data_IF_264495506170
#
_entry.id   IF_264495506170
#
_cell.length_a   1.000
_cell.length_b   1.000
_cell.length_c   1.000
_cell.angle_alpha   90.00
_cell.angle_beta   90.00
_cell.angle_gamma   90.00
#
_symmetry.space_group_name_H-M   'P 1'
#
loop_
_entity.id
_entity.type
_entity.pdbx_description
1 polymer ?
#
# COMPACT_ATOMS: atom_id res chain seq x y z
N UNK A 1 -1.18 10.19 -29.84
CA UNK A 1 -0.32 10.56 -29.62
C UNK A 1 -1.64 10.78 -28.29
N UNK A 2 -0.71 9.81 -27.30
CA UNK A 2 -1.41 9.38 -26.11
C UNK A 2 -1.43 10.56 -25.02
N UNK A 3 -2.79 11.06 -24.29
CA UNK A 3 -2.50 12.58 -23.74
C UNK A 3 -2.16 11.97 -21.61
N UNK A 4 -0.91 12.54 -21.70
CA UNK A 4 -0.89 12.44 -20.06
C UNK A 4 -1.57 12.17 -19.39
N UNK A 5 -1.68 11.07 -18.49
CA UNK A 5 -3.05 11.61 -17.50
C UNK A 5 -2.58 12.51 -15.89
N UNK A 6 -3.68 13.62 -15.84
CA UNK A 6 -3.16 14.66 -15.09
C UNK A 6 -3.19 14.29 -13.18
N UNK A 7 -2.59 14.30 -12.67
CA UNK A 7 -2.68 14.07 -11.39
C UNK A 7 -3.93 14.50 -10.76
N UNK A 8 -4.89 15.08 -11.39
CA UNK A 8 -6.21 15.68 -10.87
C UNK A 8 -6.94 14.36 -11.43
N UNK A 9 -6.92 13.69 -12.27
CA UNK A 9 -7.12 12.61 -12.67
C UNK A 9 -7.10 11.34 -11.58
N UNK A 10 -6.30 10.96 -11.41
CA UNK A 10 -5.87 9.96 -9.76
C UNK A 10 -6.40 10.61 -8.75
N UNK A 11 -6.61 11.49 -8.34
CA UNK A 11 -7.11 11.95 -7.17
C UNK A 11 -8.78 11.62 -7.00
N UNK A 12 -9.11 12.08 -8.09
CA UNK A 12 -10.26 11.59 -9.03
C UNK A 12 -10.92 10.03 -8.86
N UNK A 13 -9.68 9.22 -9.17
CA UNK A 13 -10.25 7.68 -8.73
C UNK A 13 -10.01 7.03 -7.59
N UNK A 14 -9.80 7.61 -6.58
CA UNK A 14 -9.75 7.09 -5.40
C UNK A 14 -10.99 7.38 -4.45
N UNK A 15 -12.20 7.76 -4.94
CA UNK A 15 -13.30 7.23 -3.99
C UNK A 15 -15.05 8.38 -4.72
N UNK A 16 -14.71 9.19 -5.66
CA UNK A 16 -15.92 9.56 -6.43
C UNK A 16 -15.68 9.10 -7.64
N UNK A 17 -17.06 9.12 -8.54
CA UNK A 17 -17.46 8.89 -9.43
C UNK A 17 -17.17 10.39 -10.05
N UNK A 18 -16.19 10.58 -11.23
CA UNK A 18 -15.50 11.86 -11.94
C UNK A 18 -17.33 12.23 -12.67
N UNK A 19 -17.54 13.22 -12.54
CA UNK A 19 -18.05 13.93 -13.35
C UNK A 19 -17.43 14.31 -14.76
N UNK A 20 -17.62 14.25 -15.84
CA UNK A 20 -16.30 14.78 -16.44
C UNK A 20 -16.06 16.50 -16.63
N UNK A 21 -15.06 16.80 -16.97
CA UNK A 21 -14.54 17.92 -16.52
C UNK A 21 -14.27 18.52 -17.77
N UNK A 22 -14.84 20.25 -17.92
CA UNK A 22 -14.40 20.67 -18.95
C UNK A 22 -12.68 21.35 -19.28
N UNK A 23 -12.39 20.79 -19.53
CA UNK A 23 -10.90 21.31 -20.11
C UNK A 23 -10.55 21.98 -21.03
N UNK A 24 -10.03 23.28 -20.90
CA UNK A 24 -10.17 24.66 -21.67
C UNK A 24 -8.92 23.78 -22.63
N UNK A 25 -9.06 23.82 -23.81
CA UNK A 25 -8.11 24.02 -25.42
C UNK A 25 -7.69 25.34 -25.59
N UNK A 26 -6.65 25.04 -26.14
CA UNK A 26 -5.32 26.15 -26.34
C UNK A 26 -6.36 26.78 -27.72
N UNK A 27 -7.02 26.55 -28.01
CA UNK A 27 -8.46 27.70 -29.12
C UNK A 27 -9.33 28.02 -28.21
N UNK A 28 -9.60 27.88 -27.36
CA UNK A 28 -10.46 28.36 -26.11
C UNK A 28 -11.55 27.98 -26.19
N UNK A 29 -12.06 26.84 -26.54
CA UNK A 29 -13.06 25.53 -26.63
C UNK A 29 -13.14 25.04 -25.09
N UNK A 30 -14.41 24.45 -24.63
CA UNK A 30 -13.90 23.76 -23.64
C UNK A 30 -14.33 22.10 -24.01
N UNK A 31 -13.54 21.32 -24.15
CA UNK A 31 -14.11 19.75 -23.92
C UNK A 31 -14.58 18.83 -23.12
N UNK A 32 -15.09 18.53 -22.77
CA UNK A 32 -15.38 17.31 -21.33
C UNK A 32 -14.64 15.95 -21.60
N UNK A 33 -13.63 16.00 -21.09
CA UNK A 33 -12.70 15.11 -21.28
C UNK A 33 -13.39 13.59 -20.58
N UNK A 34 -13.62 12.67 -20.71
CA UNK A 34 -14.09 11.76 -19.43
C UNK A 34 -12.79 11.27 -18.18
N UNK A 35 -13.26 10.81 -17.48
CA UNK A 35 -11.92 10.89 -16.45
C UNK A 35 -11.79 9.17 -16.40
N UNK A 36 -10.19 9.63 -16.94
CA UNK A 36 -9.92 8.63 -16.75
C UNK A 36 -10.74 7.23 -16.10
N UNK A 37 -10.93 6.52 -16.65
CA UNK A 37 -11.55 4.89 -16.03
C UNK A 37 -10.25 4.87 -15.16
N UNK A 38 -11.12 4.02 -13.76
CA UNK A 38 -10.28 3.37 -12.90
C UNK A 38 -9.52 2.14 -13.42
N UNK A 39 -7.84 1.67 -13.29
CA UNK A 39 -8.14 0.54 -13.52
C UNK A 39 -8.73 -0.16 -12.88
N UNK A 40 -8.81 -1.35 -13.58
CA UNK A 40 -10.09 -2.33 -13.22
C UNK A 40 -9.15 -3.52 -11.99
N UNK A 41 -10.12 -3.87 -10.76
CA UNK A 41 -9.54 -4.47 -9.83
C UNK A 41 -8.70 -3.02 -9.02
N UNK A 42 -8.79 -2.34 -8.98
CA UNK A 42 -7.70 -1.09 -7.89
C UNK A 42 -6.41 -1.60 -8.25
N UNK A 43 -5.22 -2.74 -8.92
CA UNK A 43 -4.58 -2.27 -9.52
C UNK A 43 -3.78 -1.44 -9.74
N UNK A 44 -2.37 -0.90 -8.71
CA UNK A 44 -1.52 -0.26 -9.55
C UNK A 44 -0.44 -0.98 -8.92
N UNK A 45 0.67 -0.97 -9.68
CA UNK A 45 2.16 -1.79 -9.64
C UNK A 45 3.12 -1.17 -8.67
N UNK A 46 3.64 -0.96 -7.09
CA UNK A 46 4.24 -0.56 -6.55
C UNK A 46 5.54 -0.56 -6.83
N UNK A 47 6.26 0.77 -6.94
CA UNK A 47 7.62 1.15 -7.17
C UNK A 47 8.79 0.29 -6.47
N UNK A 48 10.02 -0.04 -6.57
CA UNK A 48 10.23 -0.79 -5.26
C UNK A 48 10.79 0.67 -4.60
N UNK A 49 10.72 1.53 -4.66
CA UNK A 49 11.40 2.72 -3.52
C UNK A 49 10.44 2.45 -1.91
N UNK A 50 9.22 2.68 -2.03
CA UNK A 50 8.91 2.23 -0.92
C UNK A 50 8.59 1.17 -0.02
N UNK A 51 8.87 0.13 -0.66
CA UNK A 51 9.00 -1.09 0.41
C UNK A 51 10.50 -1.26 0.44
N UNK A 52 11.56 -1.11 -0.44
CA UNK A 52 12.89 -0.77 0.35
C UNK A 52 13.45 -0.11 1.17
N UNK A 53 12.77 1.15 1.49
CA UNK A 53 12.62 1.83 2.57
C UNK A 53 12.04 1.00 3.57
N UNK A 54 10.96 0.85 3.97
CA UNK A 54 10.34 0.41 4.91
C UNK A 54 11.11 -1.09 5.41
N UNK A 55 11.85 -1.48 4.36
CA UNK A 55 12.27 -2.99 4.88
C UNK A 55 13.80 -2.63 5.19
N UNK A 56 14.32 -1.35 4.94
CA UNK A 56 15.73 -1.24 5.74
C UNK A 56 15.26 -0.20 6.97
N UNK A 57 13.78 -0.08 7.58
CA UNK A 57 13.78 0.20 8.69
C UNK A 57 12.93 -0.56 9.79
N UNK A 58 12.66 -1.97 9.01
CA UNK A 58 12.04 -2.77 9.44
C UNK A 58 12.72 -4.74 9.64
N UNK A 59 13.61 -4.52 8.89
CA UNK A 59 14.20 -5.75 8.52
C UNK A 59 14.81 -6.84 9.54
N UNK A 60 14.95 -6.64 10.88
CA UNK A 60 15.41 -6.73 12.07
C UNK A 60 14.45 -7.44 12.47
N UNK A 61 13.02 -7.03 12.50
CA UNK A 61 11.65 -7.18 13.12
C UNK A 61 11.10 -8.24 11.99
N UNK A 62 10.71 -8.07 11.11
CA UNK A 62 10.63 -9.17 9.94
C UNK A 62 11.27 -10.60 9.88
N UNK A 63 12.94 -10.57 9.99
CA UNK A 63 13.71 -11.71 10.90
C UNK A 63 13.04 -12.49 11.46
N UNK A 64 11.91 -11.40 12.76
CA UNK A 64 11.87 -12.51 14.13
C UNK A 64 10.69 -13.68 13.44
N UNK A 65 10.34 -13.35 12.59
CA UNK A 65 9.13 -14.47 11.98
C UNK A 65 9.92 -15.29 10.93
N UNK A 66 8.96 -16.49 10.55
CA UNK A 66 9.79 -17.58 10.10
C UNK A 66 9.22 -17.35 8.25
N UNK A 67 8.41 -16.32 8.25
CA UNK A 67 7.71 -15.92 6.97
C UNK A 67 7.16 -14.28 6.55
N UNK A 68 6.85 -13.98 5.71
CA UNK A 68 6.36 -12.74 5.90
C UNK A 68 5.17 -13.20 4.58
N UNK A 69 4.14 -12.91 4.68
CA UNK A 69 2.71 -12.96 3.69
C UNK A 69 2.17 -11.24 3.06
N UNK A 70 2.38 -11.56 1.77
CA UNK A 70 1.73 -10.30 0.90
C UNK A 70 0.25 -10.77 0.33
N UNK A 71 -0.29 -10.50 0.87
CA UNK A 71 -1.77 -11.18 0.78
C UNK A 71 -2.65 -10.09 -0.40
N UNK A 72 -2.13 -9.35 -1.11
CA UNK A 72 -2.73 -8.59 -2.10
C UNK A 72 -1.27 -8.37 -3.21
N UNK A 73 -0.81 -9.31 -3.40
CA UNK A 73 0.75 -9.58 -4.19
C UNK A 73 0.76 -9.07 -5.69
N UNK A 74 -0.34 -8.67 -6.04
CA UNK A 74 -0.70 -8.24 -7.57
C UNK A 74 0.83 -8.70 -8.30
N UNK A 75 1.20 -8.16 -9.28
CA UNK A 75 2.57 -8.55 -10.06
C UNK A 75 3.45 -8.84 -9.51
N UNK A 76 3.60 -9.13 -8.09
CA UNK A 76 4.48 -9.29 -6.92
C UNK A 76 5.77 -8.46 -7.00
N UNK A 77 5.48 -6.93 -6.92
CA UNK A 77 6.22 -6.43 -6.53
C UNK A 77 7.05 -6.15 -5.05
N UNK A 78 5.80 -6.15 -4.07
CA UNK A 78 6.65 -6.35 -2.54
C UNK A 78 7.31 -7.50 -2.58
N UNK A 79 7.34 -8.60 -3.27
CA UNK A 79 7.07 -10.02 -2.87
C UNK A 79 8.80 -10.14 -3.40
N UNK A 80 8.87 -9.71 -4.71
CA UNK A 80 10.44 -9.47 -5.28
C UNK A 80 11.55 -8.64 -3.98
N UNK A 81 10.80 -7.47 -3.53
CA UNK A 81 11.89 -7.20 -2.50
C UNK A 81 12.38 -7.88 -1.29
N UNK A 82 11.30 -8.04 -0.93
CA UNK A 82 11.38 -8.49 0.24
C UNK A 82 11.57 -10.54 0.44
N UNK A 83 12.04 -10.70 -0.70
CA UNK A 83 12.85 -12.74 -1.13
C UNK A 83 14.44 -11.73 -0.99
N UNK A 84 14.53 -10.43 -2.21
CA UNK A 84 16.06 -9.78 -2.54
C UNK A 84 16.75 -9.53 -1.13
N UNK A 85 16.00 -9.25 0.11
CA UNK A 85 16.20 -8.83 1.42
C UNK A 85 16.66 -10.65 2.38
N UNK A 86 16.24 -11.68 1.45
CA UNK A 86 16.64 -13.09 2.14
C UNK A 86 15.35 -13.36 3.02
N UNK A 87 14.23 -12.81 3.07
CA UNK A 87 12.86 -12.91 3.76
C UNK A 87 12.47 -14.25 3.02
N UNK A 88 11.31 -15.41 3.73
CA UNK A 88 10.71 -16.57 2.94
C UNK A 88 9.15 -15.30 2.68
N UNK A 89 8.93 -15.93 1.86
CA UNK A 89 7.47 -14.68 1.51
C UNK A 89 6.49 -15.57 0.68
N UNK A 90 5.25 -15.99 1.67
CA UNK A 90 3.91 -16.22 0.87
C UNK A 90 3.19 -15.37 -0.39
N UNK A 91 2.65 -15.54 -0.92
CA UNK A 91 2.08 -14.16 -1.34
C UNK A 91 1.18 -15.04 -1.87
N UNK A 92 -0.37 -14.10 -1.82
CA UNK A 92 -1.72 -14.59 -2.76
C UNK A 92 -2.70 -13.52 -3.31
N UNK A 93 -3.40 -13.61 -3.93
CA UNK A 93 -4.22 -12.42 -4.27
C UNK A 93 -5.46 -13.28 -5.27
N UNK A 94 -6.44 -12.41 -4.98
CA UNK A 94 -7.86 -12.52 -5.85
C UNK A 94 -7.51 -13.05 -7.25
N UNK A 95 -6.54 -12.06 -8.15
CA UNK A 95 -6.69 -12.15 -9.60
C UNK A 95 -5.32 -12.49 -9.75
N UNK A 96 -4.71 -13.92 -10.65
CA UNK A 96 -3.76 -13.97 -11.20
C UNK A 96 -3.12 -13.01 -11.96
N UNK A 97 -1.90 -12.32 -11.54
CA UNK A 97 -1.10 -11.56 -12.27
C UNK A 97 0.17 -12.08 -13.11
N UNK A 98 0.21 -13.53 -12.92
CA UNK A 98 1.91 -14.25 -13.19
C UNK A 98 2.90 -14.04 -12.12
N UNK A 99 2.72 -13.60 -10.96
CA UNK A 99 3.68 -13.49 -9.69
C UNK A 99 3.41 -14.99 -9.29
N UNK A 100 2.99 -15.94 -9.40
CA UNK A 100 2.76 -17.42 -8.63
C UNK A 100 2.17 -17.01 -7.33
N UNK A 101 1.54 -16.29 -6.96
CA UNK A 101 0.86 -15.93 -5.65
C UNK A 101 -0.09 -17.45 -6.08
N UNK A 102 -0.90 -17.45 -4.62
CA UNK A 102 -2.16 -18.39 -4.47
C UNK A 102 -3.36 -17.17 -4.90
N UNK A 103 -4.41 -17.92 -5.81
CA UNK A 103 -5.44 -17.52 -6.01
C UNK A 103 -6.46 -17.57 -5.51
N UNK A 104 -6.90 -16.20 -4.20
CA UNK A 104 -7.44 -17.25 -2.95
C UNK A 104 -8.27 -15.57 -2.86
N UNK A 105 -9.42 -15.28 -2.23
CA UNK A 105 -9.85 -14.02 -1.42
C UNK A 105 -9.35 -14.12 -0.33
N UNK A 106 -8.96 -12.58 -0.15
CA UNK A 106 -8.46 -12.37 1.40
C UNK A 106 -9.11 -12.73 2.14
N UNK A 107 -10.80 -12.83 2.62
CA UNK A 107 -11.51 -13.16 3.05
C UNK A 107 -12.09 -14.90 3.51
N UNK A 108 -11.65 -15.58 2.74
CA UNK A 108 -11.69 -16.58 2.76
C UNK A 108 -10.58 -17.55 3.61
N UNK A 109 -9.70 -16.89 3.80
CA UNK A 109 -8.88 -17.55 4.74
C UNK A 109 -9.23 -17.61 6.31
N UNK A 110 -9.19 -18.36 7.13
CA UNK A 110 -9.51 -18.66 8.14
C UNK A 110 -8.02 -18.73 9.37
N UNK A 111 -6.99 -18.87 8.67
CA UNK A 111 -5.34 -18.85 9.35
C UNK A 111 -4.84 -18.18 8.19
N UNK A 112 -3.73 -17.37 8.78
CA UNK A 112 -2.78 -16.65 8.28
C UNK A 112 -1.79 -17.42 7.85
N UNK A 113 -1.59 -16.96 6.51
CA UNK A 113 -0.14 -17.53 5.97
C UNK A 113 1.27 -17.01 6.43
N UNK A 114 1.30 -16.54 7.40
CA UNK A 114 2.14 -15.70 7.93
C UNK A 114 1.92 -15.02 9.18
N UNK A 115 2.49 -14.91 10.90
CA UNK A 115 1.98 -13.73 11.55
C UNK A 115 2.25 -12.55 11.22
N UNK A 116 3.32 -11.86 10.03
CA UNK A 116 4.00 -11.48 9.76
C UNK A 116 2.96 -10.49 8.24
N UNK A 117 2.98 -9.49 8.02
CA UNK A 117 2.02 -9.03 6.79
C UNK A 117 2.95 -7.86 6.40
N UNK A 118 3.17 -7.86 4.89
CA UNK A 118 3.76 -6.55 4.10
C UNK A 118 2.72 -6.03 3.07
N UNK A 119 2.05 -5.00 3.03
CA UNK A 119 0.81 -5.41 1.74
C UNK A 119 0.82 -4.04 1.60
N UNK A 120 0.67 -3.35 -0.05
CA UNK A 120 -0.37 -2.52 -0.29
C UNK A 120 -1.22 -2.92 -1.06
N UNK A 121 -2.66 -2.96 -0.28
CA UNK A 121 -3.69 -3.03 0.03
C UNK A 121 -4.74 -2.68 -1.17
N UNK A 122 -5.86 -3.30 -1.36
CA UNK A 122 -7.16 -2.61 -1.86
C UNK A 122 -7.16 -1.38 -0.85
N UNK A 123 -7.24 -0.19 -1.53
CA UNK A 123 -7.83 1.08 -0.54
C UNK A 123 -8.83 1.20 0.03
N UNK A 124 -9.72 0.78 -1.17
CA UNK A 124 -11.16 0.55 -0.82
C UNK A 124 -11.53 -0.43 0.82
N UNK A 125 -11.32 -1.78 0.47
CA UNK A 125 -11.32 -2.55 1.51
C UNK A 125 -10.83 -2.04 2.98
N UNK A 126 -9.97 -0.66 2.67
CA UNK A 126 -9.40 -0.39 4.49
C UNK A 126 -9.97 0.89 4.67
N UNK A 127 -10.94 1.59 3.41
CA UNK A 127 -11.08 2.92 4.10
C UNK A 127 -12.46 2.39 4.68
N UNK A 128 -13.44 4.17 5.09
CA UNK A 128 -13.98 3.76 5.91
C UNK A 128 -15.83 4.22 5.81
N UNK A 129 -15.79 4.17 3.81
CA UNK A 129 -16.92 4.05 3.19
C UNK A 129 -17.91 2.96 3.36
N UNK A 130 -17.27 1.78 2.49
CA UNK A 130 -18.13 0.33 2.34
C UNK A 130 -17.46 -0.53 3.27
N UNK A 131 -16.17 -0.79 2.54
CA UNK A 131 -15.03 -1.61 4.15
C UNK A 131 -15.64 -1.70 5.36
N UNK A 132 -15.59 -0.17 6.22
CA UNK A 132 -15.30 0.12 7.26
C UNK A 132 -13.80 -0.61 7.98
N UNK A 133 -12.68 -0.09 7.63
CA UNK A 133 -11.46 -1.61 7.63
C UNK A 133 -11.64 -2.70 7.63
N UNK A 134 -12.34 -3.46 6.76
CA UNK A 134 -12.96 -4.54 6.88
C UNK A 134 -11.21 -5.61 6.75
N UNK A 135 -10.35 -4.68 5.93
CA UNK A 135 -9.08 -5.87 5.57
C UNK A 135 -7.98 -5.32 6.69
N UNK A 136 -8.30 -4.39 7.08
CA UNK A 136 -7.23 -4.56 8.48
C UNK A 136 -8.34 -4.87 9.53
N UNK A 137 -9.44 -5.37 9.97
CA UNK A 137 -10.00 -5.61 10.98
C UNK A 137 -10.12 -7.52 10.84
N UNK A 138 -10.12 -7.94 9.74
CA UNK A 138 -9.83 -9.26 9.41
C UNK A 138 -8.50 -9.75 9.01
N UNK A 139 -7.51 -8.99 9.13
CA UNK A 139 -6.25 -9.26 9.15
C UNK A 139 -5.93 -9.22 10.77
N UNK A 140 -6.03 -8.44 11.67
CA UNK A 140 -5.85 -8.01 12.71
C UNK A 140 -6.98 -9.63 13.70
N UNK A 141 -8.57 -9.01 14.01
CA UNK A 141 -9.14 -9.59 14.60
C UNK A 141 -9.12 -11.57 14.22
N UNK A 142 -9.18 -11.54 12.97
CA UNK A 142 -10.11 -12.92 12.09
C UNK A 142 -8.37 -14.00 12.04
N UNK A 143 -7.95 -13.38 11.62
CA UNK A 143 -6.05 -13.72 10.94
C UNK A 143 -5.16 -13.77 12.48
N UNK A 144 -5.86 -12.98 13.41
CA UNK A 144 -4.61 -13.17 14.49
C UNK A 144 -3.16 -12.57 14.00
N UNK A 145 -3.29 -11.60 13.29
CA UNK A 145 -1.65 -11.58 12.70
C UNK A 145 -0.70 -10.18 13.31
N UNK A 146 0.40 -10.71 14.05
CA UNK A 146 0.74 -10.17 15.02
C UNK A 146 2.07 -8.98 14.58
N UNK A 147 2.08 -9.05 13.49
CA UNK A 147 2.94 -7.91 12.76
C UNK A 147 2.54 -7.84 11.19
N UNK A 148 2.23 -6.65 11.27
CA UNK A 148 0.89 -6.14 9.68
C UNK A 148 1.66 -4.39 9.27
N UNK A 149 2.21 -4.39 8.14
CA UNK A 149 2.60 -3.27 7.76
C UNK A 149 1.65 -3.15 6.11
N UNK A 150 1.10 -1.95 6.45
CA UNK A 150 0.38 -1.59 5.04
C UNK A 150 0.75 -0.24 4.87
N UNK A 151 1.08 0.20 2.90
CA UNK A 151 1.19 1.13 2.76
C UNK A 151 -0.34 1.54 2.22
N UNK A 152 -0.47 2.71 2.59
CA UNK A 152 -1.61 3.63 2.89
C UNK A 152 -1.56 4.80 2.20
N UNK A 153 -2.26 5.59 1.93
CA UNK A 153 -2.70 7.20 1.86
C UNK A 153 -2.75 7.91 3.48
N UNK A 154 -1.71 9.12 3.53
CA UNK A 154 -1.39 9.82 4.91
C UNK A 154 -2.46 10.28 5.62
N UNK A 155 -3.70 10.54 4.87
CA UNK A 155 -5.03 11.01 5.07
C UNK A 155 -5.61 10.05 5.78
N UNK A 156 -5.41 8.67 5.74
CA UNK A 156 -6.16 7.37 6.05
C UNK A 156 -6.68 7.48 7.70
N UNK A 157 -6.07 8.03 8.67
CA UNK A 157 -6.36 8.70 9.93
C UNK A 157 -7.06 9.17 10.15
N UNK A 158 -7.30 10.34 9.83
CA UNK A 158 -8.50 11.17 9.60
C UNK A 158 -9.67 11.48 8.77
N UNK A 159 -10.10 9.97 8.57
CA UNK A 159 -11.77 9.22 8.38
C UNK A 159 -12.25 9.71 9.57
N UNK A 160 -13.13 10.44 9.75
CA UNK A 160 -14.05 10.06 11.17
C UNK A 160 -14.73 8.69 11.48
N UNK A 161 -15.05 8.09 10.10
CA UNK A 161 -15.78 6.36 10.21
C UNK A 161 -14.96 5.70 11.03
N UNK A 162 -13.56 5.73 11.36
CA UNK A 162 -12.66 4.81 11.60
C UNK A 162 -11.65 4.99 13.23
N UNK A 163 -13.14 5.84 14.13
CA UNK A 163 -12.19 5.94 15.05
C UNK A 163 -12.31 5.15 16.00
N UNK A 164 -13.71 4.48 15.84
CA UNK A 164 -13.65 3.25 16.78
C UNK A 164 -12.66 1.81 16.28
N UNK A 165 -12.27 2.08 14.98
CA UNK A 165 -11.12 1.05 14.23
C UNK A 165 -9.53 1.61 14.96
N UNK A 166 -9.58 2.94 15.27
CA UNK A 166 -8.52 3.31 15.61
C UNK A 166 -8.08 3.41 17.58
N UNK A 167 -9.29 3.70 18.28
CA UNK A 167 -9.34 3.16 19.66
C UNK A 167 -8.99 1.76 19.75
N UNK A 168 -9.36 0.88 19.23
CA UNK A 168 -8.92 -0.63 19.22
C UNK A 168 -7.71 -1.36 18.98
N UNK A 169 -6.82 -0.80 17.57
CA UNK A 169 -6.17 -0.67 17.08
C UNK A 169 -5.13 0.32 16.56
N UNK A 170 -4.76 0.83 17.51
CA UNK A 170 -3.99 1.98 17.29
C UNK A 170 -2.39 1.76 16.65
N UNK A 171 -1.79 1.77 15.42
CA UNK A 171 -1.03 1.36 15.14
C UNK A 171 0.44 1.94 16.41
N UNK A 172 1.33 0.95 16.19
CA UNK A 172 2.45 0.99 16.83
C UNK A 172 3.85 2.19 15.92
N UNK A 173 3.78 1.93 14.73
CA UNK A 173 4.62 2.86 14.20
C UNK A 173 3.90 4.00 13.07
N UNK A 174 4.12 4.72 12.02
CA UNK A 174 4.01 5.50 11.01
C UNK A 174 4.87 5.79 10.39
N UNK A 175 5.26 5.67 9.43
CA UNK A 175 6.39 5.67 8.45
C UNK A 175 5.80 6.57 7.20
N UNK A 176 6.00 8.04 7.27
CA UNK A 176 5.50 8.93 6.18
C UNK A 176 6.25 9.16 5.60
N UNK A 177 6.23 8.86 4.17
CA UNK A 177 7.30 8.96 3.74
C UNK A 177 7.65 10.57 2.93
N UNK A 178 8.72 11.26 2.91
CA UNK A 178 9.13 12.58 2.55
C UNK A 178 8.97 12.81 0.85
N UNK A 179 8.45 11.99 0.52
CA UNK A 179 8.75 11.87 -1.35
C UNK A 179 6.97 11.17 -1.82
N UNK A 180 6.65 11.97 -2.73
CA UNK A 180 5.21 10.53 -3.50
C UNK A 180 5.41 9.93 -4.06
N UNK A 181 4.58 8.26 -4.24
CA UNK A 181 5.08 7.67 -4.88
C UNK A 181 3.76 7.85 -6.47
N UNK A 182 4.85 7.54 -7.46
CA UNK A 182 3.98 8.01 -8.82
C UNK A 182 4.22 6.13 -8.89
N UNK A 183 3.04 5.97 -8.81
CA UNK A 183 2.39 4.70 -9.29
C UNK A 183 2.13 4.25 -10.95
N UNK A 184 2.13 5.21 -11.34
CA UNK A 184 1.67 5.66 -12.77
C UNK A 184 2.96 5.66 -13.42
N UNK A 185 4.05 5.92 -13.50
CA UNK A 185 4.93 6.67 -13.86
C UNK A 185 4.60 8.01 -14.64
N UNK A 186 3.84 8.67 -14.62
CA UNK A 186 3.57 9.59 -15.32
C UNK A 186 3.97 11.27 -14.56
N UNK A 187 4.65 10.99 -13.30
CA UNK A 187 5.08 12.45 -12.76
C UNK A 187 3.76 12.84 -11.77
N UNK A 188 4.32 13.56 -10.57
CA UNK A 188 3.55 14.63 -9.92
C UNK A 188 2.14 13.74 -9.36
N UNK A 189 2.43 12.63 -8.63
CA UNK A 189 1.00 11.99 -8.44
C UNK A 189 0.83 13.13 -6.89
N UNK A 190 -0.50 13.07 -6.49
CA UNK A 190 -1.60 14.32 -5.62
C UNK A 190 -1.22 13.65 -4.09
N UNK A 191 -0.94 12.58 -3.50
CA UNK A 191 -1.13 12.21 -2.59
C UNK A 191 0.49 11.83 -1.91
N UNK A 192 0.45 12.21 -0.33
CA UNK A 192 1.44 11.17 0.32
C UNK A 192 1.04 10.06 0.56
N UNK A 193 1.99 8.87 1.01
CA UNK A 193 1.35 7.77 1.35
C UNK A 193 2.22 7.32 2.68
N UNK A 194 2.10 6.73 3.39
CA UNK A 194 2.87 6.26 4.70
C UNK A 194 2.82 4.67 5.14
N UNK A 195 3.64 3.66 5.76
CA UNK A 195 3.24 2.54 5.70
C UNK A 195 2.81 2.69 7.16
N UNK A 196 1.47 1.58 7.65
CA UNK A 196 1.15 1.77 8.75
C UNK A 196 1.88 0.74 9.36
N UNK A 197 1.90 0.78 10.59
CA UNK A 197 2.93 -0.64 10.98
C UNK A 197 1.68 -1.31 12.50
N UNK A 198 1.55 -1.93 12.34
CA UNK A 198 0.57 -2.78 13.61
C UNK A 198 2.22 -3.67 14.33
N UNK A 199 1.81 -3.47 15.39
CA UNK A 199 3.08 -4.43 15.71
C UNK A 199 3.14 -5.32 16.88
N UNK A 200 2.49 -6.44 17.26
CA UNK A 200 2.03 -6.92 18.79
C UNK A 200 3.11 -6.49 20.35
N UNK A 201 4.11 -6.75 19.49
CA UNK A 201 5.69 -6.33 20.45
C UNK A 201 5.66 -4.68 21.53
N UNK A 202 4.93 -3.95 20.50
CA UNK A 202 4.88 -2.50 20.15
C UNK A 202 4.39 -2.16 21.70
N UNK A 203 4.62 -1.73 22.95
CA UNK A 203 4.21 -0.80 24.18
C UNK A 203 4.61 0.62 23.89
N UNK A 204 3.04 1.54 24.46
CA UNK A 204 3.11 2.70 24.56
C UNK A 204 2.32 3.10 23.02
N UNK A 205 2.47 4.64 23.36
CA UNK A 205 2.02 5.41 21.76
C UNK A 205 2.08 5.07 20.38
N UNK A 206 1.62 5.53 19.82
CA UNK A 206 2.03 5.21 18.15
C UNK A 206 3.23 6.35 17.63
N UNK A 207 4.26 6.27 17.43
CA UNK A 207 5.42 6.92 16.46
C UNK A 207 5.25 6.94 15.52
N UNK A 208 5.57 8.03 15.17
CA UNK A 208 5.84 8.72 14.22
C UNK A 208 7.10 8.84 13.75
N UNK A 209 7.56 8.57 12.37
CA UNK A 209 8.81 8.64 11.67
C UNK A 209 8.84 8.91 10.43
N UNK A 210 10.06 9.23 9.86
CA UNK A 210 10.04 9.66 8.34
C UNK A 210 10.60 8.97 7.81
N UNK A 211 10.86 8.82 6.05
CA UNK A 211 11.33 8.25 5.29
C UNK A 211 12.04 9.38 4.51
N UNK A 212 12.91 8.65 4.01
CA UNK A 212 13.89 9.99 2.86
C UNK A 212 14.18 8.62 1.77
N UNK A 213 13.86 9.35 0.54
CA UNK A 213 14.51 8.27 -1.07
C UNK A 213 15.64 7.69 -0.81
N UNK A 214 16.30 8.56 -0.23
CA UNK A 214 17.98 7.77 -0.22
C UNK A 214 17.66 6.46 0.56
N UNK A 215 16.98 6.11 1.74
CA UNK A 215 16.93 4.73 2.55
C UNK A 215 16.61 3.80 1.76
N UNK A 216 15.90 4.41 0.73
CA UNK A 216 15.56 3.00 -0.62
C UNK A 216 16.89 2.68 -1.42
N UNK A 217 17.73 4.01 -1.65
CA UNK A 217 19.19 3.56 -2.13
C UNK A 217 19.99 2.83 -1.32
N UNK A 218 20.00 2.92 -0.51
CA UNK A 218 21.03 2.58 0.24
C UNK A 218 21.05 0.71 0.46
N UNK A 219 19.76 0.34 0.47
CA UNK A 219 19.72 -1.37 -0.19
C UNK A 219 20.10 -2.01 -1.31
N UNK A 220 20.60 -0.80 -1.94
CA UNK A 220 21.68 -0.91 -3.21
C UNK A 220 23.34 -1.27 -2.78
N UNK A 221 23.79 -0.45 -2.07
CA UNK A 221 24.82 -0.62 -1.39
C UNK A 221 25.47 -1.59 -0.51
N UNK A 222 24.48 -2.18 -0.01
CA UNK A 222 25.43 -3.60 0.77
C UNK A 222 24.79 -4.90 0.14
N UNK A 223 23.73 -5.05 -1.10
CA UNK A 223 23.77 -6.19 -2.21
C UNK A 223 25.19 -6.41 -2.64
N UNK A 224 26.18 -6.08 -2.89
CA UNK A 224 27.42 -6.26 -3.73
C UNK A 224 28.57 -6.88 -2.69
N UNK A 225 28.36 -7.03 -1.78
CA UNK A 225 29.42 -7.57 -0.47
C UNK A 225 29.25 -9.14 -0.14
N UNK A 226 29.23 -9.80 -1.11
CA UNK A 226 29.29 -11.34 -0.82
C UNK A 226 30.51 -12.18 -1.65
#
# INVERSE_FOLDING_TARGET
MSRAASARGLFRATGKTSKPVPVQMLDGSYEKVDALEREKDDFYPTPPEPIRALLHAEINRLRDFDSVWDASAGDGALVREMKAMGLTVHASDLIDRGCGAEIKDFYEFKTARSKATVQNPPFQECGWRDGKARWLTHALDVLDIEYMALLLNWSFPGAGGLAAFWAKHPPARVYLMRWKIDFTGQGSPPMLNAWFVWDRQHEGETVLRMLDRKDARQAELFGDAA
#
